data_IF_011979239699
#
_entry.id   IF_011979239699
#
_cell.length_a   1.000
_cell.length_b   1.000
_cell.length_c   1.000
_cell.angle_alpha   90.00
_cell.angle_beta   90.00
_cell.angle_gamma   90.00
#
_symmetry.space_group_name_H-M   'P 1'
#
loop_
_entity.id
_entity.type
_entity.pdbx_description
1 polymer ?
#
# COMPACT_ATOMS: atom_id res chain seq x y z
N UNK A 1 17.01 -19.47 -5.36
CA UNK A 1 15.23 -19.52 -6.01
C UNK A 1 14.86 -19.79 -4.89
N UNK A 2 13.97 -18.92 -4.90
CA UNK A 2 12.75 -19.48 -3.31
C UNK A 2 11.87 -20.28 -3.61
N UNK A 3 11.68 -21.17 -3.23
CA UNK A 3 10.73 -22.24 -3.42
C UNK A 3 9.28 -21.35 -2.70
N UNK A 4 8.77 -21.19 -4.08
CA UNK A 4 7.40 -20.68 -3.78
C UNK A 4 6.15 -21.85 -4.15
N UNK A 5 6.78 -23.29 -3.72
CA UNK A 5 5.98 -24.48 -4.23
C UNK A 5 4.70 -23.82 -3.58
N UNK A 6 3.38 -24.44 -4.41
CA UNK A 6 2.15 -23.67 -4.02
C UNK A 6 1.67 -24.54 -2.93
N UNK A 7 1.23 -24.21 -1.52
CA UNK A 7 0.96 -25.48 -0.16
C UNK A 7 -0.35 -26.17 -0.57
N UNK A 8 -0.78 -27.05 0.12
CA UNK A 8 -2.11 -28.15 -0.19
C UNK A 8 -3.36 -26.95 -0.03
N UNK A 9 -3.03 -25.64 0.45
CA UNK A 9 -4.28 -24.77 1.07
C UNK A 9 -4.25 -23.43 -0.15
N UNK A 10 -5.20 -22.74 -0.05
CA UNK A 10 -5.29 -21.79 -1.01
C UNK A 10 -4.60 -20.49 0.44
N UNK A 11 -3.80 -19.41 -0.31
CA UNK A 11 -3.58 -18.30 0.02
C UNK A 11 -4.65 -17.24 0.10
N UNK A 12 -4.80 -16.42 1.38
CA UNK A 12 -5.85 -15.35 1.79
C UNK A 12 -5.42 -14.59 1.13
N UNK A 13 -6.07 -13.60 0.33
CA UNK A 13 -5.67 -12.32 0.21
C UNK A 13 -6.99 -11.29 0.35
N UNK A 14 -7.05 -10.41 1.42
CA UNK A 14 -7.94 -9.79 1.80
C UNK A 14 -7.74 -8.36 1.22
N UNK A 15 -8.74 -7.97 0.46
CA UNK A 15 -8.99 -6.68 0.00
C UNK A 15 -8.63 -6.78 -1.87
N UNK A 16 -8.82 -7.83 -2.15
CA UNK A 16 -8.15 -8.03 -3.76
C UNK A 16 -9.26 -7.23 -4.69
N UNK A 17 -10.01 -6.52 -4.35
CA UNK A 17 -10.35 -5.67 -5.16
C UNK A 17 -9.56 -3.97 -4.97
N UNK A 18 -8.75 -4.01 -4.55
CA UNK A 18 -7.80 -2.77 -4.49
C UNK A 18 -7.05 -2.95 -5.33
N UNK A 19 -6.44 -1.66 -5.34
CA UNK A 19 -5.26 -1.69 -6.14
C UNK A 19 -3.82 -2.31 -5.73
N UNK A 20 -2.99 -2.59 -4.53
CA UNK A 20 -2.31 -3.43 -3.94
C UNK A 20 -2.57 -4.46 -4.17
N UNK A 21 -3.85 -5.07 -3.91
CA UNK A 21 -4.80 -6.55 -3.60
C UNK A 21 -4.62 -6.99 -4.86
N UNK A 22 -4.93 -6.63 -6.05
CA UNK A 22 -4.89 -7.02 -7.49
C UNK A 22 -3.66 -7.16 -8.17
N UNK A 23 -2.58 -6.15 -7.43
CA UNK A 23 -1.71 -7.02 -8.27
C UNK A 23 -1.06 -8.48 -7.19
N UNK A 24 -1.16 -8.49 -5.82
CA UNK A 24 -0.80 -9.45 -4.77
C UNK A 24 -1.75 -10.84 -5.64
N UNK A 25 -2.68 -10.71 -5.80
CA UNK A 25 -3.74 -11.67 -6.86
C UNK A 25 -3.06 -12.47 -8.00
N UNK A 26 -2.71 -11.30 -8.98
CA UNK A 26 -1.76 -11.61 -10.35
C UNK A 26 -0.65 -12.20 -9.71
N UNK A 27 0.64 -11.93 -9.04
CA UNK A 27 1.11 -12.48 -8.67
C UNK A 27 1.28 -13.64 -7.51
N UNK A 28 0.36 -14.01 -7.17
CA UNK A 28 0.22 -15.03 -6.67
C UNK A 28 -0.31 -16.51 -7.85
N UNK A 29 -1.12 -15.56 -8.43
CA UNK A 29 -1.96 -16.68 -9.14
C UNK A 29 -1.29 -17.45 -10.39
N UNK A 30 0.26 -16.30 -11.14
CA UNK A 30 1.08 -16.24 -11.63
C UNK A 30 1.90 -17.66 -11.22
N UNK A 31 2.50 -17.28 -9.94
CA UNK A 31 3.28 -18.15 -8.88
C UNK A 31 2.69 -19.76 -8.94
N UNK A 32 1.54 -19.93 -9.33
CA UNK A 32 0.72 -21.18 -9.55
C UNK A 32 -0.20 -21.50 -8.13
N UNK A 33 -0.35 -20.71 -7.27
CA UNK A 33 -0.63 -20.44 -6.02
C UNK A 33 -2.60 -20.86 -6.11
N UNK A 34 -3.08 -21.73 -5.50
CA UNK A 34 -4.91 -21.38 -5.39
C UNK A 34 -4.72 -20.01 -4.09
N UNK A 35 -5.48 -18.96 -4.97
CA UNK A 35 -5.84 -18.13 -3.84
C UNK A 35 -7.53 -18.02 -3.58
N UNK A 36 -8.00 -17.33 -2.46
CA UNK A 36 -8.87 -16.97 -2.25
C UNK A 36 -8.64 -15.30 -1.87
N UNK A 37 -10.08 -14.54 -2.15
CA UNK A 37 -9.65 -13.60 -1.45
C UNK A 37 -11.34 -12.87 -1.33
N UNK A 38 -10.92 -12.03 -0.08
CA UNK A 38 -12.43 -11.34 0.35
C UNK A 38 -12.85 -9.68 -0.53
N UNK A 39 -14.07 -9.80 -0.96
CA UNK A 39 -14.74 -8.86 -1.91
C UNK A 39 -16.08 -7.93 -0.01
N UNK A 40 -16.46 -6.81 -0.05
CA UNK A 40 -17.20 -6.51 0.62
C UNK A 40 -18.62 -6.60 0.24
N UNK A 41 -18.50 -7.09 -0.91
CA UNK A 41 -19.92 -7.69 -1.50
C UNK A 41 -20.00 -8.34 -2.63
N UNK A 42 -21.21 -9.20 -3.05
CA UNK A 42 -20.93 -10.13 -4.03
C UNK A 42 -21.01 -9.10 -5.46
N UNK A 43 -21.56 -7.96 -5.32
CA UNK A 43 -21.26 -7.23 -7.12
C UNK A 43 -20.26 -7.02 -6.88
N UNK A 44 -19.27 -6.60 -6.34
CA UNK A 44 -17.49 -6.61 -6.77
C UNK A 44 -16.72 -7.77 -7.53
N UNK A 45 -17.51 -9.50 -7.06
CA UNK A 45 -16.75 -10.27 -7.32
C UNK A 45 -16.50 -10.48 -9.00
N UNK A 46 -17.51 -9.87 -9.69
CA UNK A 46 -17.36 -9.65 -11.08
C UNK A 46 -16.21 -9.38 -11.61
N UNK A 47 -15.90 -7.74 -11.37
CA UNK A 47 -14.89 -7.13 -11.35
C UNK A 47 -13.77 -7.73 -10.86
N UNK A 48 -13.04 -7.92 -9.79
CA UNK A 48 -11.88 -8.81 -9.54
C UNK A 48 -11.66 -10.68 -10.21
N UNK A 49 -12.73 -11.13 -10.46
CA UNK A 49 -12.44 -11.66 -11.88
C UNK A 49 -12.08 -11.23 -12.62
N UNK A 50 -12.48 -10.54 -13.49
CA UNK A 50 -12.42 -9.51 -14.75
C UNK A 50 -10.76 -9.29 -14.95
N UNK A 51 -10.65 -8.38 -13.63
CA UNK A 51 -9.46 -7.96 -13.82
C UNK A 51 -8.02 -9.16 -13.37
N UNK A 52 -8.23 -10.37 -12.66
CA UNK A 52 -7.16 -11.20 -12.51
C UNK A 52 -7.28 -11.98 -13.90
N UNK A 53 -8.10 -11.93 -15.31
CA UNK A 53 -8.47 -12.44 -16.46
C UNK A 53 -7.95 -11.35 -17.11
N UNK A 54 -7.60 -10.29 -17.28
CA UNK A 54 -7.14 -9.46 -17.73
C UNK A 54 -5.66 -9.45 -18.05
N UNK A 55 -5.18 -10.01 -16.63
CA UNK A 55 -3.84 -10.08 -16.09
C UNK A 55 -3.62 -11.48 -16.44
N UNK A 56 -3.86 -12.06 -16.83
CA UNK A 56 -3.96 -13.36 -17.29
C UNK A 56 -3.57 -15.05 -16.76
N UNK A 57 -4.16 -14.19 -15.52
CA UNK A 57 -4.33 -15.05 -14.52
C UNK A 57 -5.19 -16.57 -14.56
N UNK A 58 -4.96 -17.25 -14.56
CA UNK A 58 -5.81 -18.59 -14.14
C UNK A 58 -7.42 -18.26 -13.16
N UNK A 59 -8.30 -18.47 -13.96
CA UNK A 59 -9.60 -17.94 -13.08
C UNK A 59 -9.78 -19.05 -12.17
N UNK A 60 -9.62 -20.55 -12.40
CA UNK A 60 -9.91 -21.24 -11.59
C UNK A 60 -9.14 -21.89 -10.67
N UNK A 61 -8.32 -21.01 -10.35
CA UNK A 61 -7.20 -20.65 -8.81
C UNK A 61 -7.84 -19.76 -8.45
N UNK A 62 -9.09 -18.95 -8.67
CA UNK A 62 -9.21 -17.81 -7.61
C UNK A 62 -11.04 -18.03 -7.05
N UNK A 63 -10.74 -17.78 -5.67
CA UNK A 63 -12.27 -18.12 -4.64
C UNK A 63 -12.14 -17.04 -4.24
N UNK A 64 -13.96 -16.33 -4.31
CA UNK A 64 -13.90 -15.23 -4.13
C UNK A 64 -15.24 -15.50 -2.63
N UNK A 65 -14.96 -14.44 -1.53
CA UNK A 65 -15.89 -14.90 -0.52
C UNK A 65 -16.28 -13.16 0.24
N UNK A 66 -17.11 -13.08 0.32
CA UNK A 66 -17.84 -11.76 1.20
C UNK A 66 -17.44 -12.02 2.36
N UNK A 67 -16.62 -10.78 3.05
CA UNK A 67 -16.17 -10.41 4.56
C UNK A 67 -15.51 -8.89 4.27
N UNK A 68 -16.45 -8.15 5.71
CA UNK A 68 -15.54 -6.99 5.64
C UNK A 68 -14.98 -6.72 6.96
N UNK A 69 -14.61 -5.73 6.64
CA UNK A 69 -13.51 -5.36 8.09
C UNK A 69 -14.22 -4.57 8.97
N UNK A 70 -15.56 -4.75 8.85
CA UNK A 70 -16.31 -3.42 9.79
C UNK A 70 -17.45 -4.40 10.19
N UNK A 71 -17.48 -5.68 10.07
CA UNK A 71 -18.19 -7.10 10.26
C UNK A 71 -17.46 -8.42 10.99
N UNK A 72 -18.07 -8.78 11.69
CA UNK A 72 -17.63 -10.38 12.14
C UNK A 72 -17.80 -11.63 11.45
N UNK A 73 -18.69 -10.97 10.11
CA UNK A 73 -19.10 -12.41 9.70
C UNK A 73 -18.20 -12.99 8.54
N UNK A 74 -18.58 -13.80 8.22
CA UNK A 74 -17.45 -14.47 6.68
C UNK A 74 -15.94 -14.40 6.80
N UNK A 75 -15.19 -13.95 8.27
CA UNK A 75 -13.69 -14.29 7.98
C UNK A 75 -13.66 -15.91 8.33
N UNK A 76 -14.21 -16.51 9.47
CA UNK A 76 -14.02 -18.12 9.46
C UNK A 76 -14.08 -18.55 8.08
N UNK A 77 -15.26 -18.47 7.37
CA UNK A 77 -14.97 -19.03 6.13
C UNK A 77 -13.74 -18.36 5.00
N UNK A 78 -13.57 -17.49 5.35
CA UNK A 78 -12.66 -16.50 4.08
C UNK A 78 -11.23 -17.31 5.29
N UNK A 79 -10.75 -17.42 5.92
CA UNK A 79 -9.47 -18.40 6.34
C UNK A 79 -9.22 -19.56 6.75
N UNK A 80 -10.69 -20.14 6.01
CA UNK A 80 -10.74 -21.88 6.91
C UNK A 80 -9.72 -22.70 5.17
N UNK A 81 -8.82 -23.34 5.98
CA UNK A 81 -7.73 -24.20 5.28
C UNK A 81 -6.69 -23.42 4.84
N UNK A 82 -6.41 -22.07 5.15
CA UNK A 82 -5.72 -21.11 4.74
C UNK A 82 -4.31 -21.12 5.27
N UNK A 83 -3.57 -21.76 5.19
CA UNK A 83 -1.79 -21.37 5.79
C UNK A 83 -1.46 -20.48 5.92
N UNK A 84 -1.79 -19.25 4.79
CA UNK A 84 -1.25 -17.95 4.76
C UNK A 84 -2.44 -17.33 4.49
N UNK A 85 -2.60 -15.58 5.23
CA UNK A 85 -3.00 -14.60 4.80
C UNK A 85 -2.65 -13.61 4.52
N UNK A 86 -2.29 -12.44 3.11
CA UNK A 86 -1.96 -11.33 3.24
C UNK A 86 -2.81 -10.28 3.41
N UNK A 87 -2.92 -10.10 4.38
CA UNK A 87 -3.88 -8.89 4.93
C UNK A 87 -3.78 -7.64 4.07
N UNK A 88 -4.34 -7.33 2.71
CA UNK A 88 -3.99 -6.10 2.21
C UNK A 88 -4.88 -4.70 2.37
N UNK A 89 -6.01 -5.41 2.73
CA UNK A 89 -7.09 -4.59 2.96
C UNK A 89 -6.62 -3.51 4.20
N UNK A 90 -7.36 -2.35 4.16
CA UNK A 90 -7.19 -1.15 5.01
C UNK A 90 -8.35 -0.30 4.61
N UNK A 91 -9.52 -0.20 5.78
CA UNK A 91 -10.06 0.89 5.46
C UNK A 91 -9.74 2.52 4.79
N UNK A 92 -10.08 2.82 4.02
CA UNK A 92 -9.76 4.02 3.21
C UNK A 92 -11.35 4.70 3.45
N UNK A 93 -11.18 5.95 4.52
CA UNK A 93 -12.12 7.13 4.15
C UNK A 93 -12.65 7.88 2.99
N UNK A 94 -13.66 7.25 2.50
CA UNK A 94 -14.12 8.02 0.94
C UNK A 94 -14.36 9.75 0.71
N UNK A 95 -14.09 10.54 2.26
CA UNK A 95 -13.96 11.55 2.45
C UNK A 95 -13.24 12.12 4.12
N UNK A 96 -13.38 13.22 3.90
CA UNK A 96 -12.50 13.77 5.37
C UNK A 96 -13.54 13.26 6.83
N UNK A 97 -12.88 12.64 7.67
CA UNK A 97 -13.76 12.16 9.07
C UNK A 97 -13.99 13.71 9.56
N UNK A 98 -15.08 13.49 10.40
CA UNK A 98 -15.53 14.67 11.28
C UNK A 98 -14.60 14.49 12.74
N UNK A 99 -14.35 12.75 12.98
CA UNK A 99 -13.33 12.63 14.03
C UNK A 99 -12.83 11.80 13.67
N UNK A 100 -11.05 11.74 14.35
CA UNK A 100 -10.42 10.94 14.02
C UNK A 100 -10.69 9.09 14.30
N UNK A 101 -11.35 9.22 15.56
CA UNK A 101 -11.91 7.38 15.51
C UNK A 101 -12.93 6.96 14.58
N UNK A 102 -13.03 7.58 13.39
CA UNK A 102 -14.11 7.01 12.33
C UNK A 102 -13.23 6.50 11.24
N UNK A 103 -11.97 6.39 11.69
CA UNK A 103 -10.74 5.74 10.44
C UNK A 103 -9.58 5.02 11.52
N UNK A 104 -9.32 5.23 12.51
CA UNK A 104 -8.38 4.89 13.94
C UNK A 104 -8.94 3.65 14.43
N UNK A 105 -10.56 3.79 14.25
CA UNK A 105 -11.24 2.22 14.80
C UNK A 105 -11.46 1.33 14.02
N UNK A 106 -11.91 1.77 12.97
CA UNK A 106 -11.72 0.58 11.94
C UNK A 106 -10.60 0.09 11.43
N UNK A 107 -9.73 0.58 11.32
CA UNK A 107 -8.33 0.00 10.81
C UNK A 107 -7.57 -0.69 12.24
N UNK A 108 -7.78 -0.40 13.08
CA UNK A 108 -7.44 -1.27 14.65
C UNK A 108 -8.41 -2.65 14.46
N UNK A 109 -9.67 -2.29 14.62
CA UNK A 109 -10.71 -3.41 14.85
C UNK A 109 -10.69 -4.10 13.34
N UNK A 110 -10.48 -3.99 12.15
CA UNK A 110 -10.24 -4.66 11.25
C UNK A 110 -9.07 -5.65 11.16
N UNK A 111 -7.59 -4.99 11.25
CA UNK A 111 -6.64 -5.62 11.65
C UNK A 111 -6.88 -7.16 12.56
N UNK A 112 -7.50 -6.70 13.54
CA UNK A 112 -7.27 -7.77 14.88
C UNK A 112 -8.81 -8.67 14.21
N UNK A 113 -9.50 -8.44 13.36
CA UNK A 113 -10.55 -9.00 13.37
C UNK A 113 -9.84 -10.51 12.24
N UNK A 114 -8.98 -10.06 11.29
CA UNK A 114 -8.68 -11.14 10.80
C UNK A 114 -7.60 -12.08 11.27
N UNK A 115 -6.64 -11.18 12.09
CA UNK A 115 -5.67 -11.39 13.17
C UNK A 115 -6.32 -12.48 14.00
N UNK A 116 -7.47 -12.37 14.55
CA UNK A 116 -8.49 -13.61 15.58
C UNK A 116 -8.52 -14.50 14.91
N UNK A 117 -9.41 -14.37 13.64
CA UNK A 117 -9.69 -15.45 12.31
C UNK A 117 -8.51 -16.44 11.99
N UNK A 118 -7.36 -15.63 11.55
CA UNK A 118 -6.08 -16.46 11.26
C UNK A 118 -6.08 -17.55 12.31
N UNK A 119 -5.54 -16.91 13.31
CA UNK A 119 -5.37 -17.75 14.97
C UNK A 119 -6.00 -18.76 15.16
N UNK A 120 -7.44 -18.33 15.43
CA UNK A 120 -8.52 -19.61 15.63
C UNK A 120 -9.27 -20.66 14.58
N UNK A 121 -8.24 -20.88 13.39
CA UNK A 121 -8.36 -21.42 12.51
C UNK A 121 -6.91 -21.78 12.26
N UNK A 122 -6.35 -21.66 12.45
CA UNK A 122 -4.72 -22.15 12.48
C UNK A 122 -3.75 -21.80 11.52
N UNK A 123 -3.94 -20.90 10.62
CA UNK A 123 -3.07 -19.71 10.01
C UNK A 123 -2.19 -19.76 10.26
N UNK A 124 -0.47 -20.03 9.66
CA UNK A 124 0.41 -20.55 10.24
C UNK A 124 0.99 -18.79 10.33
N UNK A 125 0.87 -17.75 9.39
CA UNK A 125 1.32 -16.58 9.05
C UNK A 125 0.92 -15.76 8.58
N UNK A 126 0.24 -14.43 9.25
CA UNK A 126 -0.38 -13.28 8.36
C UNK A 126 0.82 -12.65 8.09
N UNK A 127 0.95 -11.83 6.41
CA UNK A 127 1.86 -10.75 6.09
C UNK A 127 0.80 -9.76 6.22
N UNK A 128 0.66 -9.13 7.02
CA UNK A 128 0.23 -7.72 6.89
C UNK A 128 0.84 -6.33 6.31
N UNK A 129 0.14 -5.39 5.13
CA UNK A 129 -0.07 -4.23 4.62
C UNK A 129 -0.02 -3.09 5.26
N UNK A 130 1.38 -2.57 6.33
CA UNK A 130 0.86 -1.55 6.96
C UNK A 130 1.47 -0.41 6.26
N UNK A 131 2.10 0.96 6.82
CA UNK A 131 2.97 2.04 5.78
C UNK A 131 3.46 2.55 6.16
N UNK A 132 4.72 3.36 5.30
CA UNK A 132 5.47 4.24 6.34
C UNK A 132 4.87 5.66 7.05
N UNK A 133 3.49 5.46 7.11
CA UNK A 133 2.75 6.35 7.91
C UNK A 133 2.94 5.91 9.44
N UNK A 134 3.34 4.28 9.96
CA UNK A 134 3.19 3.79 11.07
C UNK A 134 4.64 4.49 11.24
N UNK A 135 5.67 4.50 10.82
CA UNK A 135 7.18 4.71 11.09
C UNK A 135 7.67 5.93 11.19
N UNK A 136 7.33 7.06 10.22
CA UNK A 136 8.61 7.89 10.21
C UNK A 136 7.67 9.64 10.18
N UNK A 137 6.42 9.93 11.00
CA UNK A 137 5.80 10.57 11.03
C UNK A 137 5.83 11.59 12.18
N UNK A 138 6.51 10.86 13.38
CA UNK A 138 7.08 11.62 14.51
C UNK A 138 8.03 12.28 14.47
N UNK A 139 9.14 11.67 13.39
CA UNK A 139 10.52 12.53 13.66
C UNK A 139 10.59 13.65 13.35
N UNK A 140 11.27 14.67 13.30
CA UNK A 140 10.92 15.77 12.94
C UNK A 140 12.65 16.49 12.53
N UNK A 141 13.86 15.41 13.02
CA UNK A 141 15.16 15.86 12.66
C UNK A 141 15.50 15.20 11.33
N UNK A 142 16.61 14.84 11.04
CA UNK A 142 16.94 14.43 9.47
C UNK A 142 17.57 12.79 9.81
N UNK A 143 17.50 12.59 9.15
CA UNK A 143 18.56 11.17 8.96
C UNK A 143 17.70 10.02 8.08
N UNK A 144 18.58 9.22 8.05
CA UNK A 144 17.55 7.68 7.62
C UNK A 144 16.66 7.03 8.62
N UNK A 145 15.28 6.37 8.04
CA UNK A 145 14.76 6.07 8.78
C UNK A 145 14.88 4.43 8.70
N UNK A 146 14.35 3.36 9.73
CA UNK A 146 14.45 2.06 9.71
C UNK A 146 13.50 1.39 10.68
N UNK A 147 13.42 0.19 9.98
CA UNK A 147 12.49 -0.72 11.22
C UNK A 147 12.06 -0.84 12.31
N UNK A 148 12.97 0.12 13.26
CA UNK A 148 12.73 0.48 14.59
C UNK A 148 12.49 1.81 14.64
N UNK A 149 12.14 2.28 14.01
CA UNK A 149 11.28 3.72 13.94
C UNK A 149 9.70 3.32 14.20
N UNK A 150 9.61 4.25 15.39
CA UNK A 150 7.65 4.55 15.57
C UNK A 150 6.99 5.83 15.05
N UNK A 151 5.84 5.81 14.66
CA UNK A 151 4.76 6.94 14.66
C UNK A 151 4.50 6.71 15.96
N UNK A 152 4.46 8.28 16.50
CA UNK A 152 3.48 8.69 17.89
C UNK A 152 1.94 8.91 17.56
N UNK A 153 1.37 8.31 17.33
CA UNK A 153 -0.34 8.24 17.70
C UNK A 153 -0.61 9.73 18.55
N UNK A 154 0.02 9.95 19.26
CA UNK A 154 -0.22 11.32 20.54
C UNK A 154 0.25 12.72 19.74
N UNK A 155 0.56 12.58 18.24
CA UNK A 155 1.43 13.82 18.04
C UNK A 155 0.10 14.18 17.15
N UNK A 156 0.42 15.68 17.14
CA UNK A 156 -0.51 16.62 15.84
C UNK A 156 -0.45 15.72 14.57
N UNK A 157 -1.07 14.48 14.20
CA UNK A 157 -1.06 14.24 12.57
C UNK A 157 -2.37 13.71 12.30
N UNK A 158 -2.51 13.75 10.87
CA UNK A 158 -3.58 13.36 10.05
C UNK A 158 -4.32 11.68 10.52
N UNK A 159 -5.46 11.99 10.60
CA UNK A 159 -6.29 10.95 11.46
C UNK A 159 -5.98 9.55 10.43
N UNK A 160 -5.30 9.46 9.24
CA UNK A 160 -4.74 8.41 8.33
C UNK A 160 -3.60 7.71 9.16
N UNK A 161 -2.50 9.44 8.75
CA UNK A 161 -1.28 8.86 9.94
C UNK A 161 -1.29 7.78 11.17
N UNK A 162 -2.32 9.03 11.98
CA UNK A 162 -2.41 7.58 13.23
C UNK A 162 -3.04 6.30 13.15
N UNK A 163 -4.01 6.02 12.23
CA UNK A 163 -4.66 4.88 12.00
C UNK A 163 -3.77 3.88 11.71
N UNK A 164 -2.73 4.01 10.86
CA UNK A 164 -1.63 3.04 10.42
C UNK A 164 -0.77 2.76 11.42
N UNK A 165 -0.52 3.51 12.35
CA UNK A 165 0.32 3.28 13.70
C UNK A 165 -0.37 2.64 14.70
N UNK A 166 -1.51 2.85 14.88
CA UNK A 166 -2.31 2.10 15.86
C UNK A 166 -2.62 0.73 15.79
N UNK A 167 -3.10 0.82 14.12
CA UNK A 167 -3.36 -0.66 13.90
C UNK A 167 -2.38 -1.68 13.82
N UNK A 168 -0.80 -1.35 13.35
CA UNK A 168 0.17 -1.87 13.63
C UNK A 168 0.87 -2.29 14.76
N UNK A 169 0.64 -1.24 15.68
CA UNK A 169 0.68 -1.74 17.52
C UNK A 169 -0.06 -2.68 17.73
N UNK A 170 -1.58 -2.58 17.38
CA UNK A 170 -2.61 -3.22 18.03
C UNK A 170 -2.11 -4.65 17.18
N UNK A 171 -1.87 -5.19 15.66
CA UNK A 171 -1.25 -5.85 15.47
C UNK A 171 -0.46 -6.75 16.07
N UNK A 172 1.32 -6.03 16.50
CA UNK A 172 1.71 -6.64 16.74
C UNK A 172 1.81 -7.43 18.96
N UNK A 173 0.73 -6.38 19.15
CA UNK A 173 0.63 -6.87 20.97
C UNK A 173 -0.48 -7.94 20.78
N UNK A 174 -1.27 -7.76 20.06
CA UNK A 174 -2.35 -9.33 20.03
C UNK A 174 -1.40 -10.55 19.50
N UNK A 175 -0.31 -10.71 18.16
CA UNK A 175 0.47 -11.24 18.47
C UNK A 175 1.07 -11.84 19.09
N UNK A 176 1.65 -10.99 20.21
CA UNK A 176 2.65 -11.20 21.63
C UNK A 176 1.81 -11.62 22.82
N UNK A 177 0.74 -11.31 23.03
CA UNK A 177 -0.48 -11.57 23.80
C UNK A 177 -1.26 -12.69 23.72
N UNK A 178 -1.70 -12.91 22.14
CA UNK A 178 -2.23 -13.87 22.18
C UNK A 178 -3.25 -14.65 21.09
N UNK A 179 -1.64 -14.13 19.78
CA UNK A 179 -1.49 -14.73 18.82
C UNK A 179 -1.48 -16.61 19.15
N UNK A 180 -1.13 -17.66 20.54
CA UNK A 180 -0.80 -18.94 20.21
C UNK A 180 -0.52 -19.89 19.07
N UNK A 181 0.75 -18.72 18.61
CA UNK A 181 1.44 -19.53 17.11
C UNK A 181 0.93 -18.99 16.02
N UNK A 182 0.14 -18.28 15.72
CA UNK A 182 0.34 -16.92 14.67
C UNK A 182 1.62 -16.58 14.62
N UNK A 183 2.30 -16.84 13.26
CA UNK A 183 3.63 -15.55 12.98
C UNK A 183 3.25 -13.84 12.32
N UNK A 184 3.37 -13.26 12.69
CA UNK A 184 3.53 -12.11 11.97
C UNK A 184 4.20 -11.81 11.13
N UNK A 185 4.08 -11.23 10.15
CA UNK A 185 4.99 -10.22 8.92
C UNK A 185 4.51 -8.89 8.84
N UNK A 186 5.19 -8.20 8.69
CA UNK A 186 4.45 -6.54 7.99
C UNK A 186 5.06 -5.86 7.44
N UNK A 187 4.88 -5.46 6.23
CA UNK A 187 5.47 -4.61 5.23
C UNK A 187 4.69 -3.17 5.07
N UNK A 188 5.86 -2.10 5.01
CA UNK A 188 5.52 -0.51 5.50
C UNK A 188 5.99 -0.40 4.25
N UNK A 189 5.08 -0.02 3.03
CA UNK A 189 5.62 1.07 1.98
C UNK A 189 5.34 2.38 1.99
N UNK A 190 6.05 3.09 1.25
CA UNK A 190 5.63 4.55 1.38
C UNK A 190 4.81 4.86 0.25
N UNK A 191 5.15 5.55 -0.29
CA UNK A 191 3.74 5.91 -1.77
C UNK A 191 3.77 4.95 -2.65
N UNK A 192 2.86 4.12 -3.02
CA UNK A 192 2.38 3.10 -3.90
C UNK A 192 2.52 3.68 -5.09
N UNK A 193 3.09 3.26 -6.17
CA UNK A 193 2.44 3.64 -7.78
C UNK A 193 3.37 2.47 -8.45
N UNK A 194 2.86 2.94 -9.77
CA UNK A 194 3.21 1.80 -10.82
C UNK A 194 1.31 1.44 -11.51
N UNK A 195 1.25 0.40 -12.60
CA UNK A 195 0.84 0.16 -13.40
C UNK A 195 -0.90 -0.35 -12.78
N UNK A 196 -1.59 0.42 -12.75
CA UNK A 196 -3.33 -0.49 -12.77
C UNK A 196 -3.56 -1.25 -13.97
N UNK A 197 -3.92 -2.08 -12.93
CA UNK A 197 -4.71 -3.29 -13.84
C UNK A 197 -6.33 -3.04 -14.05
N UNK A 198 -6.80 -1.68 -13.47
CA UNK A 198 -8.19 -1.80 -13.43
C UNK A 198 -8.72 0.04 -13.80
N UNK A 199 -10.13 0.30 -13.42
CA UNK A 199 -10.36 1.71 -13.32
C UNK A 199 -10.05 1.97 -12.11
N UNK A 200 -10.22 1.38 -10.40
CA UNK A 200 -10.35 1.83 -9.29
C UNK A 200 -9.20 2.61 -9.12
N UNK A 201 -8.56 3.48 -8.92
CA UNK A 201 -7.02 4.30 -8.82
C UNK A 201 -7.10 4.50 -7.44
N UNK A 202 -5.75 4.56 -7.10
CA UNK A 202 -5.30 4.67 -5.37
C UNK A 202 -5.03 6.03 -5.95
N UNK A 203 -4.95 6.59 -4.51
CA UNK A 203 -4.92 8.23 -4.03
C UNK A 203 -3.64 8.59 -5.00
N UNK A 204 -2.45 7.41 -4.32
CA UNK A 204 -0.95 7.78 -5.21
C UNK A 204 -0.95 8.19 -6.79
N UNK A 205 -1.97 6.59 -7.50
CA UNK A 205 -2.39 6.89 -9.31
C UNK A 205 -2.60 8.21 -9.82
N UNK A 206 -3.91 8.14 -8.44
CA UNK A 206 -4.81 9.20 -8.84
C UNK A 206 -4.11 10.82 -8.98
N UNK A 207 -3.19 10.97 -8.33
CA UNK A 207 -1.86 12.11 -8.23
C UNK A 207 -1.03 11.89 -9.93
N UNK A 208 -0.61 11.19 -10.44
CA UNK A 208 -0.38 10.86 -11.70
C UNK A 208 -1.40 11.63 -12.96
N UNK A 209 -2.25 10.65 -12.36
CA UNK A 209 -3.77 11.37 -13.04
C UNK A 209 -3.90 12.91 -13.24
N UNK A 210 -3.73 13.32 -12.22
CA UNK A 210 -4.13 14.84 -12.22
C UNK A 210 -3.11 15.65 -12.69
N UNK A 211 -1.55 15.17 -12.23
CA UNK A 211 -0.32 15.79 -13.46
C UNK A 211 -0.29 16.07 -14.76
N UNK A 212 -0.89 14.68 -15.30
CA UNK A 212 -1.44 14.47 -16.91
C UNK A 212 -2.01 15.26 -17.15
N UNK A 213 -3.29 14.89 -16.55
CA UNK A 213 -4.39 16.46 -16.93
C UNK A 213 -4.56 18.03 -16.93
N UNK A 214 -3.30 18.15 -16.42
CA UNK A 214 -3.12 19.50 -15.63
C UNK A 214 -3.66 20.34 -14.62
N UNK A 215 -4.47 19.58 -13.59
CA UNK A 215 -5.46 19.82 -12.48
C UNK A 215 -4.15 20.38 -11.54
N UNK A 216 -2.90 19.94 -11.63
CA UNK A 216 -1.79 20.04 -10.81
C UNK A 216 -0.89 21.36 -11.57
N UNK A 217 -1.35 22.68 -11.60
CA UNK A 217 0.10 23.33 -12.52
C UNK A 217 1.27 23.63 -11.83
N UNK A 218 0.98 23.80 -10.63
CA UNK A 218 2.29 23.82 -10.18
C UNK A 218 1.83 23.15 -8.69
N UNK A 219 3.14 22.12 -7.86
CA UNK A 219 2.88 21.65 -6.96
C UNK A 219 3.63 22.22 -6.02
N UNK A 220 3.47 21.87 -4.55
CA UNK A 220 4.61 22.18 -3.50
C UNK A 220 5.91 21.13 -3.25
N UNK A 221 7.06 21.58 -2.72
CA UNK A 221 8.15 21.08 -2.44
C UNK A 221 7.76 19.71 -1.32
N UNK A 222 7.10 19.04 -1.46
CA UNK A 222 7.01 17.56 -1.10
C UNK A 222 7.46 16.72 -1.03
N UNK A 223 7.91 16.23 -0.55
CA UNK A 223 9.34 14.57 -0.74
C UNK A 223 9.00 13.63 -0.16
N UNK A 224 9.18 12.46 -0.86
CA UNK A 224 8.51 11.09 0.13
C UNK A 224 9.33 10.11 -1.24
N UNK A 225 9.24 8.78 -0.46
CA UNK A 225 10.09 7.47 -1.41
C UNK A 225 8.82 6.94 -2.29
N UNK A 226 9.75 6.11 -2.76
CA UNK A 226 8.66 5.73 -3.70
C UNK A 226 8.52 3.90 -4.07
N UNK A 227 7.26 3.36 -4.09
CA UNK A 227 7.30 1.79 -3.94
C UNK A 227 6.69 1.79 -4.85
N UNK A 228 7.17 0.57 -6.28
CA UNK A 228 6.50 0.15 -7.52
C UNK A 228 5.52 -0.92 -6.52
N UNK A 229 4.10 -0.82 -7.08
CA UNK A 229 3.19 -1.76 -6.35
C UNK A 229 3.36 -3.39 -6.87
N UNK A 230 4.09 -3.43 -7.79
CA UNK A 230 4.71 -4.79 -8.47
C UNK A 230 5.63 -5.41 -7.33
N UNK A 231 6.38 -4.08 -6.91
CA UNK A 231 7.34 -4.78 -5.95
C UNK A 231 7.41 -4.85 -4.86
N UNK A 232 6.25 -4.14 -4.09
CA UNK A 232 5.57 -4.49 -3.11
C UNK A 232 4.76 -5.54 -2.68
N UNK A 233 3.81 -6.36 -3.80
CA UNK A 233 3.30 -7.58 -4.22
C UNK A 233 4.00 -8.48 -3.52
N UNK A 234 5.33 -8.57 -4.82
CA UNK A 234 6.56 -9.37 -4.37
C UNK A 234 7.19 -9.26 -2.98
N UNK A 235 7.39 -8.20 -2.30
CA UNK A 235 7.82 -8.35 -0.66
C UNK A 235 6.83 -9.35 -0.09
N UNK A 236 5.06 -9.21 -0.31
CA UNK A 236 4.16 -10.15 0.55
C UNK A 236 4.35 -11.38 0.18
N UNK A 237 4.51 -11.60 -1.17
CA UNK A 237 4.86 -12.85 -1.53
C UNK A 237 6.12 -13.85 -0.84
N UNK A 238 7.37 -12.75 -0.66
CA UNK A 238 8.72 -13.58 -0.27
C UNK A 238 8.32 -13.46 1.39
N UNK A 239 7.98 -12.65 1.85
CA UNK A 239 7.23 -12.13 3.42
C UNK A 239 6.83 -13.55 3.81
N UNK A 240 5.85 -14.14 3.08
CA UNK A 240 4.97 -15.40 3.10
C UNK A 240 5.43 -16.67 3.66
N UNK A 241 6.92 -16.93 3.00
CA UNK A 241 7.50 -17.87 2.73
C UNK A 241 8.82 -18.29 3.54
N UNK A 242 9.41 -17.00 3.46
CA UNK A 242 10.83 -16.31 4.08
C UNK A 242 10.75 -16.78 5.37
N UNK A 243 11.48 -17.85 6.03
CA UNK A 243 11.19 -18.41 7.75
C UNK A 243 12.00 -17.05 8.00
N UNK A 244 12.80 -16.07 7.89
CA UNK A 244 13.19 -14.87 9.11
C UNK A 244 12.27 -13.96 8.18
N UNK A 245 11.20 -13.90 8.06
CA UNK A 245 10.19 -13.11 8.02
C UNK A 245 9.48 -12.87 9.10
N UNK A 246 9.47 -13.97 10.14
CA UNK A 246 8.60 -13.98 10.80
C UNK A 246 9.10 -13.04 12.01
N UNK A 247 8.21 -12.77 12.51
CA UNK A 247 7.90 -11.64 13.50
C UNK A 247 8.65 -10.35 13.38
N UNK A 248 8.70 -9.81 11.79
CA UNK A 248 9.72 -8.42 11.53
C UNK A 248 8.94 -7.66 10.78
N UNK A 249 9.20 -6.44 10.43
CA UNK A 249 8.88 -5.37 9.84
C UNK A 249 9.95 -5.30 8.21
N UNK A 250 9.37 -5.15 7.54
CA UNK A 250 9.95 -4.90 6.85
C UNK A 250 9.78 -2.87 5.83
N UNK A 251 10.50 -1.84 5.83
CA UNK A 251 10.60 -0.78 5.16
C UNK A 251 10.74 -1.26 3.35
N UNK A 252 9.48 -1.06 2.10
CA UNK A 252 9.85 -1.32 1.46
C UNK A 252 9.53 0.18 0.47
N UNK A 253 10.44 0.73 -0.12
CA UNK A 253 10.91 2.01 -1.01
C UNK A 253 12.22 2.11 -1.82
N UNK A 254 12.09 2.83 -2.72
CA UNK A 254 13.64 2.86 -3.59
C UNK A 254 14.75 3.29 -2.60
N UNK A 255 14.14 3.72 -1.47
CA UNK A 255 15.02 4.61 -0.24
C UNK A 255 15.94 5.49 -0.67
N UNK A 256 15.25 5.93 -1.24
CA UNK A 256 15.75 7.73 -2.28
C UNK A 256 14.35 8.32 -2.60
N UNK A 257 14.70 9.51 -1.76
CA UNK A 257 13.21 10.34 -1.64
C UNK A 257 13.15 11.51 -3.00
N UNK A 258 12.13 11.01 -3.83
CA UNK A 258 11.55 11.83 -4.95
C UNK A 258 10.69 13.17 -4.45
N UNK A 259 10.85 14.17 -5.25
CA UNK A 259 9.55 15.49 -5.10
C UNK A 259 8.50 15.47 -6.21
N UNK A 260 7.67 15.79 -5.56
CA UNK A 260 6.47 15.93 -6.27
C UNK A 260 7.21 16.30 -7.55
N UNK A 261 7.38 17.68 -8.16
CA UNK A 261 8.48 17.92 -9.21
C UNK A 261 9.30 17.30 -9.49
N UNK A 262 10.29 16.93 -9.20
CA UNK A 262 10.86 15.59 -9.76
C UNK A 262 9.91 14.55 -11.19
N UNK A 263 8.83 13.83 -9.88
CA UNK A 263 7.75 13.28 -11.27
C UNK A 263 6.97 13.92 -12.08
N UNK A 264 6.89 14.85 -11.87
CA UNK A 264 6.54 15.75 -13.10
C UNK A 264 7.76 16.06 -13.88
N UNK A 265 8.69 16.13 -13.73
CA UNK A 265 9.91 16.04 -14.80
C UNK A 265 10.25 14.82 -15.59
N UNK A 266 10.27 13.62 -14.62
CA UNK A 266 9.90 12.60 -15.14
C UNK A 266 9.21 12.31 -15.92
N UNK A 267 7.72 12.71 -15.59
CA UNK A 267 6.74 12.38 -16.76
C UNK A 267 6.98 13.30 -17.84
N UNK A 268 7.64 14.75 -18.03
CA UNK A 268 7.31 15.63 -19.50
C UNK A 268 8.88 14.87 -19.77
N UNK A 269 10.15 14.30 -19.57
CA UNK A 269 11.13 13.87 -20.07
C UNK A 269 10.76 12.54 -21.27
N UNK A 270 9.91 11.63 -19.88
CA UNK A 270 9.68 10.52 -20.47
C UNK A 270 8.73 10.11 -21.49
N UNK A 271 7.71 11.35 -21.37
CA UNK A 271 6.62 11.43 -22.68
C UNK A 271 6.62 12.23 -23.46
N UNK A 272 6.93 13.27 -23.19
CA UNK A 272 7.22 14.46 -24.40
C UNK A 272 5.91 15.20 -24.01
N UNK A 273 4.65 15.27 -25.35
CA UNK A 273 4.03 16.35 -25.35
C UNK A 273 2.56 15.18 -24.66
N UNK A 274 2.80 14.39 -24.59
CA UNK A 274 1.85 13.61 -23.86
C UNK A 274 1.76 14.18 -22.57
N UNK A 275 2.48 14.34 -21.94
CA UNK A 275 2.91 15.09 -20.53
C UNK A 275 2.97 16.61 -20.33
N UNK A 276 2.61 17.40 -21.17
CA UNK A 276 2.65 18.78 -21.57
C UNK A 276 1.61 19.68 -20.92
N UNK A 277 0.90 19.33 -20.20
CA UNK A 277 -0.07 19.52 -18.78
C UNK A 277 0.63 19.10 -17.64
N UNK A 278 1.60 18.51 -17.58
CA UNK A 278 2.36 17.83 -16.14
C UNK A 278 3.00 19.54 -15.32
N UNK A 279 3.26 19.11 -14.21
CA UNK A 279 3.47 20.64 -13.44
C UNK A 279 4.76 21.24 -13.74
N UNK A 280 4.95 23.05 -14.13
CA UNK A 280 6.02 23.28 -14.92
C UNK A 280 6.61 23.71 -13.87
N UNK A 281 6.46 24.06 -12.43
CA UNK A 281 7.47 24.69 -11.50
C UNK A 281 6.78 23.83 -10.16
N UNK A 282 7.99 24.26 -9.37
CA UNK A 282 7.81 23.45 -7.50
C UNK A 282 7.46 25.50 -6.67
N UNK A 283 6.55 25.49 -5.81
CA UNK A 283 5.79 26.59 -4.79
C UNK A 283 7.63 26.85 -4.28
N UNK A 284 7.78 27.90 -3.61
CA UNK A 284 8.82 28.27 -2.83
C UNK A 284 8.22 27.92 -1.58
N UNK A 285 9.13 27.80 -0.54
CA UNK A 285 8.13 27.42 0.56
C UNK A 285 7.54 29.01 1.57
N UNK A 286 7.66 29.76 0.50
CA UNK A 286 7.19 30.92 1.13
C UNK A 286 5.59 30.78 0.03
N UNK A 287 5.45 30.32 -0.48
CA UNK A 287 4.50 30.39 -1.31
C UNK A 287 3.43 29.46 -0.58
N UNK A 288 3.91 28.68 -0.38
CA UNK A 288 3.21 27.40 0.65
C UNK A 288 2.35 27.95 1.88
N UNK A 289 3.74 28.45 2.60
CA UNK A 289 2.80 29.17 3.93
C UNK A 289 2.05 30.47 3.87
N UNK A 290 2.24 30.90 2.59
CA UNK A 290 1.41 32.20 2.53
C UNK A 290 -0.58 31.39 2.07
N UNK A 291 -0.11 30.33 0.85
CA UNK A 291 -1.39 29.66 0.47
C UNK A 291 -2.31 29.42 1.42
N UNK A 292 -1.26 28.21 2.54
CA UNK A 292 -1.74 27.17 3.80
C UNK A 292 -2.96 28.55 4.36
N UNK A 293 -2.76 29.65 3.94
CA UNK A 293 -3.98 30.59 4.96
C UNK A 293 -5.29 30.14 4.78
N UNK A 294 -5.34 29.94 3.17
CA UNK A 294 -6.84 29.80 2.54
C UNK A 294 -6.68 28.31 1.88
N UNK A 295 -5.92 28.17 1.47
CA UNK A 295 -5.73 26.37 0.70
C UNK A 295 -5.61 25.29 1.73
N UNK A 296 -6.40 24.19 2.18
CA UNK A 296 -6.08 23.45 3.22
C UNK A 296 -4.71 22.17 2.78
N UNK A 297 -5.23 22.33 0.95
CA UNK A 297 -3.85 21.24 0.91
C UNK A 297 -2.20 21.68 1.01
N UNK A 298 -2.05 23.10 0.89
CA UNK A 298 -0.87 23.51 0.74
C UNK A 298 -1.26 23.90 2.48
N UNK A 299 -1.78 23.68 3.40
CA UNK A 299 -1.62 23.51 4.60
C UNK A 299 -1.32 22.37 5.21
N UNK A 300 -1.75 21.69 4.59
CA UNK A 300 -1.23 19.96 4.99
C UNK A 300 0.56 19.87 4.39
N UNK A 301 0.91 20.16 3.29
CA UNK A 301 2.36 20.49 2.76
C UNK A 301 3.34 21.55 3.26
N UNK A 302 2.50 22.87 4.10
CA UNK A 302 3.41 23.30 5.07
C UNK A 302 3.90 22.80 5.99
N UNK A 303 3.02 21.94 6.48
CA UNK A 303 3.77 20.70 7.60
C UNK A 303 4.83 19.77 7.25
N UNK A 304 4.90 19.79 6.35
CA UNK A 304 5.78 18.32 5.44
C UNK A 304 7.45 19.25 5.02
N UNK A 305 6.96 20.87 4.77
CA UNK A 305 7.99 21.57 4.43
C UNK A 305 9.82 21.13 5.33
N UNK A 306 10.87 21.24 3.99
CA UNK A 306 12.10 20.25 4.48
C UNK A 306 11.94 18.89 4.97
N UNK A 307 10.37 17.86 4.93
CA UNK A 307 10.97 16.89 4.99
C UNK A 307 11.26 16.24 3.92
N UNK A 308 12.59 15.56 4.00
CA UNK A 308 13.02 14.31 2.91
C UNK A 308 13.40 13.49 3.57
N UNK A 309 11.83 12.04 3.58
CA UNK A 309 12.50 10.94 3.77
C UNK A 309 13.33 10.14 3.78
N UNK A 310 14.16 9.48 3.80
CA UNK A 310 15.28 8.66 3.14
C UNK A 310 14.85 7.27 4.17
N UNK A 311 14.54 6.11 3.58
CA UNK A 311 13.83 4.94 4.25
C UNK A 311 15.54 3.58 3.62
N UNK A 312 15.51 2.99 5.06
CA UNK A 312 16.73 1.96 4.55
C UNK A 312 16.09 0.91 4.48
N UNK A 313 16.37 0.14 3.09
CA UNK A 313 15.89 -0.29 2.82
C UNK A 313 16.32 -1.81 3.03
N UNK A 314 17.51 -1.64 3.51
CA UNK A 314 18.82 -3.05 3.51
C UNK A 314 18.60 -4.27 3.85
N UNK A 315 17.20 -4.04 4.83
CA UNK A 315 16.29 -5.60 5.84
C UNK A 315 15.81 -6.05 4.85
N UNK A 316 15.11 -5.81 3.98
CA UNK A 316 14.13 -6.03 3.07
C UNK A 316 14.97 -6.84 2.12
N UNK A 317 16.06 -6.23 1.52
CA UNK A 317 17.22 -6.48 0.51
C UNK A 317 17.76 -8.20 0.78
N UNK A 318 18.19 -7.94 2.07
CA UNK A 318 18.82 -8.80 2.94
C UNK A 318 17.95 -10.28 3.55
N UNK A 319 17.01 -9.80 4.07
CA UNK A 319 15.99 -11.16 4.01
C UNK A 319 15.47 -11.74 3.21
N UNK A 320 14.92 -10.63 2.54
CA UNK A 320 13.19 -10.95 1.33
C UNK A 320 14.41 -11.10 0.08
N UNK A 321 15.43 -10.97 -0.70
CA UNK A 321 16.11 -10.87 -1.37
C UNK A 321 15.74 -10.15 -2.38
N UNK A 322 14.67 -8.66 -1.64
CA UNK A 322 13.73 -7.70 -2.53
C UNK A 322 14.61 -6.96 -3.17
N UNK A 323 14.12 -6.68 -4.58
CA UNK A 323 14.91 -5.48 -5.40
C UNK A 323 13.60 -4.38 -5.87
N UNK A 324 14.49 -3.07 -5.38
CA UNK A 324 13.41 -1.98 -5.97
C UNK A 324 13.21 -2.01 -7.29
N UNK A 325 12.11 -1.44 -8.59
CA UNK A 325 12.38 -0.87 -9.68
C UNK A 325 12.58 0.59 -9.09
N UNK A 326 13.69 1.06 -10.43
CA UNK A 326 13.49 2.89 -10.54
C UNK A 326 12.27 3.52 -9.94
N UNK A 327 12.20 4.69 -9.46
CA UNK A 327 11.28 5.87 -9.48
C UNK A 327 10.59 6.12 -11.02
N UNK A 328 12.08 6.44 -11.94
CA UNK A 328 11.21 6.55 -13.33
C UNK A 328 10.92 5.48 -13.46
N UNK A 329 11.24 4.35 -14.06
CA UNK A 329 10.27 3.23 -13.77
C UNK A 329 8.74 3.02 -13.97
N UNK A 330 8.82 2.89 -12.21
CA UNK A 330 7.33 3.16 -11.63
C UNK A 330 6.64 4.36 -12.67
N UNK A 331 6.86 5.45 -12.55
CA UNK A 331 6.18 6.72 -12.30
C UNK A 331 5.77 6.39 -14.17
N UNK A 332 6.69 6.16 -15.12
CA UNK A 332 6.34 5.95 -16.92
C UNK A 332 5.40 5.05 -17.14
N UNK A 333 5.46 3.80 -15.96
CA UNK A 333 4.26 2.38 -16.29
C UNK A 333 3.07 2.92 -15.41
N UNK A 334 2.88 3.86 -14.01
CA UNK A 334 2.05 4.20 -14.08
C UNK A 334 0.89 4.99 -14.79
N UNK A 335 1.85 6.12 -15.15
CA UNK A 335 1.25 7.07 -17.14
C UNK A 335 0.72 5.98 -18.07
N UNK A 336 1.84 4.85 -18.47
CA UNK A 336 1.46 4.00 -19.87
C UNK A 336 0.10 3.23 -19.30
N UNK A 337 0.18 2.67 -18.18
CA UNK A 337 -0.90 1.93 -18.01
C UNK A 337 -2.44 3.21 -18.25
N UNK A 338 -2.26 4.07 -17.33
CA UNK A 338 -3.64 4.99 -17.61
C UNK A 338 -4.05 5.50 -18.91
N UNK A 339 -3.01 5.60 -19.63
CA UNK A 339 -3.33 5.79 -21.19
C UNK A 339 -3.71 4.76 -21.90
N UNK A 340 -3.26 3.21 -21.64
CA UNK A 340 -3.84 2.27 -21.82
C UNK A 340 -5.31 1.79 -21.78
N UNK A 341 -5.43 2.27 -20.28
CA UNK A 341 -7.25 1.92 -19.72
C UNK A 341 -8.21 3.11 -20.41
N UNK A 342 -7.62 3.76 -20.65
CA UNK A 342 -8.22 5.16 -21.52
C UNK A 342 -8.67 6.06 -20.25
N UNK A 343 -7.69 6.43 -19.26
CA UNK A 343 -8.09 7.47 -18.02
C UNK A 343 -7.49 8.42 -18.32
N UNK A 344 -6.62 8.69 -19.02
CA UNK A 344 -5.83 10.18 -19.54
C UNK A 344 -5.74 10.32 -21.13
N UNK A 345 -6.49 11.06 -21.23
CA UNK A 345 -6.36 11.41 -22.84
C UNK A 345 -4.84 11.64 -23.84
N UNK A 346 -4.25 10.45 -24.64
CA UNK A 346 -3.26 10.41 -25.26
C UNK A 346 -2.61 12.08 -25.97
#
# INVERSE_FOLDING_TARGET
MYDLNPGSGPVLVTGGSGYLGSHVLDALLRAGHRVRTTVRSPDRAEGVRATAARAGADPGRLEIVVADLGADEGWAEAVKGCEHVLHVASPFPARQPRHEDEVIVPARDGALRVLRAARDHGVRRVVMTSSFAAVGYSRTGGGAYDESDWTDPGDDLTPYVKSKAVAERAAWDFTAAEGGGLELAVINPPGIFGPVLDRHLSASVGLVKAMLEGALPVVPPQYFDVADVRDVAQAHLRAMTEPAAAGERFLIGTGTATSLYGMARILAEGLGERAAKAPARELTPEEVREGARTDPALREAAGQLGRVPVLRTDKARAVLGWEPRSVETTVLDTAGSLFRLGLVDA
#
